data_IF_138517318124
#
_entry.id   IF_138517318124
#
_cell.length_a   1.000
_cell.length_b   1.000
_cell.length_c   1.000
_cell.angle_alpha   90.00
_cell.angle_beta   90.00
_cell.angle_gamma   90.00
#
_symmetry.space_group_name_H-M   'P 1'
#
loop_
_entity.id
_entity.type
_entity.pdbx_description
1 polymer ?
#
# COMPACT_ATOMS: atom_id res chain seq x y z
N UNK A 1 22.80 8.33 -3.65
CA UNK A 1 22.78 7.23 -2.53
C UNK A 1 22.06 7.75 -1.45
N UNK A 2 21.06 8.17 -0.59
CA UNK A 2 20.82 8.41 0.02
C UNK A 2 19.62 7.39 1.04
N UNK A 3 20.20 6.14 1.84
CA UNK A 3 19.62 5.66 2.82
C UNK A 3 18.76 6.33 3.58
N UNK A 4 17.53 6.44 3.30
CA UNK A 4 16.09 6.98 4.55
C UNK A 4 16.33 5.36 4.81
N UNK A 5 16.83 5.93 6.53
CA UNK A 5 16.95 4.80 7.13
C UNK A 5 15.38 5.18 7.97
N UNK A 6 14.56 4.03 7.87
CA UNK A 6 13.07 4.34 8.60
C UNK A 6 13.93 3.53 10.37
N UNK A 7 14.50 4.49 11.08
CA UNK A 7 14.07 4.38 12.38
C UNK A 7 12.75 4.50 13.00
N UNK A 8 11.82 3.79 12.87
CA UNK A 8 10.52 3.73 13.58
C UNK A 8 11.23 3.53 15.33
N UNK A 9 11.15 4.20 15.90
CA UNK A 9 11.73 4.41 16.86
C UNK A 9 10.09 3.99 17.86
N UNK A 10 9.94 2.80 17.70
CA UNK A 10 8.33 2.74 18.77
C UNK A 10 8.98 2.43 20.02
N UNK A 11 9.03 3.65 20.63
CA UNK A 11 8.66 4.16 21.93
C UNK A 11 7.48 3.42 22.73
N UNK A 12 7.38 2.15 22.85
CA UNK A 12 6.38 1.43 23.22
C UNK A 12 6.98 1.40 24.86
N UNK A 13 6.42 1.74 25.33
CA UNK A 13 6.93 2.19 27.11
C UNK A 13 5.84 0.54 27.20
N UNK A 14 6.86 -0.17 27.84
CA UNK A 14 6.84 -1.11 28.93
C UNK A 14 6.33 -0.70 30.25
N UNK A 15 4.84 -0.83 30.16
CA UNK A 15 4.14 -1.13 31.49
C UNK A 15 4.23 -2.37 32.09
N UNK A 16 5.82 -2.51 32.68
CA UNK A 16 5.71 -3.30 34.03
C UNK A 16 5.47 -2.46 35.08
N UNK A 17 4.59 -3.38 35.93
CA UNK A 17 3.82 -3.25 37.38
C UNK A 17 4.97 -3.09 38.07
N UNK A 18 5.23 -1.55 38.23
CA UNK A 18 5.53 -1.29 39.73
C UNK A 18 4.94 -0.09 40.09
N UNK A 19 4.52 -0.50 41.77
CA UNK A 19 3.72 -0.05 42.38
C UNK A 19 3.39 1.90 42.55
N UNK A 20 2.60 2.19 42.71
CA UNK A 20 1.88 3.90 42.83
C UNK A 20 3.40 4.20 43.10
N UNK A 21 4.36 4.99 42.36
CA UNK A 21 4.75 6.08 42.85
C UNK A 21 4.27 7.58 42.15
N UNK A 22 3.51 8.53 42.39
CA UNK A 22 3.41 9.30 41.05
C UNK A 22 4.39 10.23 40.67
N UNK A 23 5.29 9.64 39.59
CA UNK A 23 6.27 10.55 39.23
C UNK A 23 5.54 11.55 38.51
N UNK A 24 5.11 12.69 39.55
CA UNK A 24 4.96 14.26 38.91
C UNK A 24 5.94 14.68 37.31
N UNK A 25 5.61 14.45 36.26
CA UNK A 25 5.85 15.28 35.33
C UNK A 25 5.95 16.39 35.51
N UNK A 26 7.17 17.01 35.36
CA UNK A 26 7.29 18.16 35.26
C UNK A 26 6.33 19.32 34.50
N UNK A 27 5.80 20.54 34.99
CA UNK A 27 5.03 21.16 33.83
C UNK A 27 6.14 21.60 32.59
N UNK A 28 7.13 21.87 32.73
CA UNK A 28 8.25 21.94 31.16
C UNK A 28 8.03 20.44 30.35
N UNK A 29 7.62 19.27 31.55
CA UNK A 29 8.32 18.36 30.61
C UNK A 29 6.73 17.53 29.56
N UNK A 30 5.78 17.90 30.38
CA UNK A 30 4.39 17.65 29.77
C UNK A 30 3.88 19.13 28.74
N UNK A 31 4.90 20.49 28.73
CA UNK A 31 4.40 21.08 27.73
C UNK A 31 5.38 20.37 26.44
N UNK A 32 6.33 19.98 26.75
CA UNK A 32 7.16 19.75 25.44
C UNK A 32 6.96 18.35 24.97
N UNK A 33 6.35 17.10 25.76
CA UNK A 33 5.27 16.30 25.36
C UNK A 33 4.15 16.46 24.49
N UNK A 34 3.49 17.51 24.95
CA UNK A 34 2.45 17.63 24.05
C UNK A 34 2.58 18.80 23.00
N UNK A 35 3.63 19.77 22.96
CA UNK A 35 4.17 19.88 21.90
C UNK A 35 4.20 19.16 20.81
N UNK A 36 5.48 18.03 21.22
CA UNK A 36 5.52 17.23 19.77
C UNK A 36 4.34 16.48 19.42
N UNK A 37 3.49 16.02 20.17
CA UNK A 37 2.47 15.20 20.06
C UNK A 37 1.50 16.64 19.14
N UNK A 38 1.49 17.66 19.00
CA UNK A 38 1.02 18.40 18.19
C UNK A 38 1.56 18.74 17.07
N UNK A 39 2.72 18.94 17.03
CA UNK A 39 3.49 18.67 15.83
C UNK A 39 3.06 17.52 14.87
N UNK A 40 3.84 16.24 15.72
CA UNK A 40 3.39 14.97 14.93
C UNK A 40 2.05 14.57 14.31
N UNK A 41 1.14 15.50 14.80
CA UNK A 41 -0.69 15.39 14.49
C UNK A 41 -0.75 16.35 13.08
N UNK A 42 -0.10 17.30 13.67
CA UNK A 42 -0.33 17.99 12.37
C UNK A 42 0.84 17.70 11.06
N UNK A 43 1.59 17.22 11.00
CA UNK A 43 2.56 16.47 10.17
C UNK A 43 1.40 15.39 9.47
N UNK A 44 1.08 14.60 10.19
CA UNK A 44 -0.13 13.55 10.16
C UNK A 44 -1.28 13.53 9.39
N UNK A 45 -1.97 14.80 9.67
CA UNK A 45 -2.97 15.45 8.92
C UNK A 45 -2.63 15.85 7.50
N UNK A 46 -1.33 16.93 7.95
CA UNK A 46 -0.47 17.38 6.36
C UNK A 46 -0.53 16.22 5.34
N UNK A 47 0.20 14.84 5.84
CA UNK A 47 -0.03 13.92 4.69
C UNK A 47 -1.02 12.59 4.63
N UNK A 48 -1.62 12.98 5.62
CA UNK A 48 -3.41 12.57 4.94
C UNK A 48 -4.03 13.04 3.78
N UNK A 49 -4.09 14.75 3.62
CA UNK A 49 -4.42 15.48 2.95
C UNK A 49 -3.69 15.44 1.62
N UNK A 50 -2.55 15.05 1.76
CA UNK A 50 -1.90 14.89 0.51
C UNK A 50 -2.36 13.41 -0.03
N UNK A 51 -2.13 12.46 0.45
CA UNK A 51 -2.81 11.58 0.02
C UNK A 51 -4.26 11.13 -0.04
N UNK A 52 -4.91 12.27 -0.12
CA UNK A 52 -6.30 12.38 -0.59
C UNK A 52 -6.54 13.17 -1.39
N UNK A 53 -5.56 14.13 -1.98
CA UNK A 53 -5.39 14.57 -3.16
C UNK A 53 -5.21 13.15 -3.96
N UNK A 54 -4.06 12.69 -4.12
CA UNK A 54 -3.42 12.13 -4.82
C UNK A 54 -4.92 10.58 -5.09
N UNK A 55 -5.74 10.55 -4.14
CA UNK A 55 -6.75 9.61 -4.52
C UNK A 55 -7.83 10.26 -5.62
N UNK A 56 -7.88 11.64 -5.41
CA UNK A 56 -8.56 12.08 -6.24
C UNK A 56 -8.54 12.84 -7.51
N UNK A 57 -7.19 12.82 -7.66
CA UNK A 57 -6.71 12.95 -9.11
C UNK A 57 -6.26 11.48 -10.06
N UNK A 58 -6.40 10.19 -8.87
CA UNK A 58 -6.75 9.06 -9.83
C UNK A 58 -8.14 8.94 -10.29
N UNK A 59 -8.83 9.28 -9.49
CA UNK A 59 -10.77 9.58 -9.77
C UNK A 59 -10.34 9.88 -11.04
N UNK A 60 -9.93 11.45 -11.23
CA UNK A 60 -10.28 12.21 -12.15
C UNK A 60 -9.58 11.67 -13.33
N UNK A 61 -8.62 11.22 -13.03
CA UNK A 61 -8.00 10.53 -14.71
C UNK A 61 -8.75 9.55 -14.96
N UNK A 62 -9.40 8.21 -14.26
CA UNK A 62 -10.11 7.33 -14.63
C UNK A 62 -11.23 7.87 -15.10
N UNK A 63 -12.25 8.93 -14.42
CA UNK A 63 -13.16 9.64 -15.27
C UNK A 63 -12.86 9.93 -17.05
N UNK A 64 -12.20 10.82 -16.67
CA UNK A 64 -11.64 11.63 -18.05
C UNK A 64 -11.43 10.67 -19.32
N UNK A 65 -10.77 9.23 -18.48
CA UNK A 65 -10.10 8.73 -19.81
C UNK A 65 -11.57 7.38 -20.25
N UNK A 66 -12.71 7.21 -19.28
CA UNK A 66 -13.99 6.52 -19.37
C UNK A 66 -15.06 7.56 -20.00
N UNK A 67 -14.78 8.74 -19.95
CA UNK A 67 -15.44 9.80 -21.07
C UNK A 67 -15.27 9.93 -22.51
N UNK A 68 -13.97 9.79 -22.42
CA UNK A 68 -12.97 9.91 -24.31
C UNK A 68 -13.15 8.94 -24.83
N UNK A 69 -13.81 7.84 -24.74
CA UNK A 69 -13.84 6.52 -24.79
C UNK A 69 -12.75 5.54 -25.36
N UNK A 70 -11.30 6.35 -25.04
CA UNK A 70 -9.91 5.61 -24.39
C UNK A 70 -10.09 4.42 -23.94
N UNK A 71 -10.96 4.19 -23.05
CA UNK A 71 -10.80 3.11 -22.09
C UNK A 71 -10.35 1.97 -22.57
N UNK A 72 -11.35 1.26 -23.31
CA UNK A 72 -11.37 0.14 -23.67
C UNK A 72 -10.13 -0.15 -24.71
N UNK A 73 -10.01 0.43 -25.59
CA UNK A 73 -8.35 0.62 -26.00
C UNK A 73 -7.06 0.30 -25.29
N UNK A 74 -7.03 1.24 -24.34
CA UNK A 74 -6.13 1.14 -23.90
C UNK A 74 -5.91 0.26 -22.74
N UNK A 75 -7.28 -0.59 -21.70
CA UNK A 75 -6.81 -1.27 -21.09
C UNK A 75 -7.00 -2.86 -21.47
N UNK A 76 -7.40 -2.86 -23.39
CA UNK A 76 -7.16 -3.88 -24.05
C UNK A 76 -5.72 -4.34 -24.60
N UNK A 77 -4.74 -3.22 -24.87
CA UNK A 77 -3.68 -3.00 -24.65
C UNK A 77 -2.99 -3.03 -23.70
N UNK A 78 -3.39 -2.95 -22.43
CA UNK A 78 -2.92 -2.85 -21.40
C UNK A 78 -2.45 -4.33 -21.12
N UNK A 79 -4.10 -5.09 -21.06
CA UNK A 79 -4.60 -6.70 -20.77
C UNK A 79 -3.68 -7.70 -21.89
N UNK A 80 -3.07 -6.94 -22.58
CA UNK A 80 -2.46 -8.07 -23.81
C UNK A 80 -0.85 -8.00 -23.38
N UNK A 81 -0.92 -6.53 -23.33
CA UNK A 81 0.84 -6.65 -22.76
C UNK A 81 1.56 -7.41 -21.92
N UNK A 82 0.53 -7.51 -20.68
CA UNK A 82 0.59 -8.06 -19.46
C UNK A 82 0.09 -9.61 -19.52
N UNK A 83 -0.41 -9.89 -19.98
CA UNK A 83 -0.54 -11.34 -20.54
C UNK A 83 0.90 -11.78 -20.92
N UNK A 84 1.35 -11.00 -22.15
CA UNK A 84 2.41 -11.86 -23.30
C UNK A 84 4.34 -11.55 -21.86
N UNK A 85 3.86 -10.21 -21.40
CA UNK A 85 4.97 -10.52 -20.14
C UNK A 85 4.95 -11.54 -19.13
N UNK A 86 3.79 -12.01 -18.77
CA UNK A 86 3.56 -13.07 -17.83
C UNK A 86 3.81 -14.47 -18.03
N UNK A 87 3.33 -14.37 -19.22
CA UNK A 87 3.45 -15.86 -20.06
C UNK A 87 5.02 -15.52 -20.41
N UNK A 88 5.99 -14.80 -20.73
CA UNK A 88 7.45 -15.03 -20.88
C UNK A 88 8.31 -15.33 -19.91
N UNK A 89 7.92 -15.11 -18.34
CA UNK A 89 7.67 -15.71 -17.87
C UNK A 89 7.40 -17.13 -16.82
N UNK A 90 6.54 -18.07 -17.57
CA UNK A 90 5.94 -18.68 -17.04
C UNK A 90 5.17 -18.85 -15.64
N UNK A 91 4.51 -17.27 -16.35
CA UNK A 91 3.10 -17.08 -14.70
C UNK A 91 1.85 -17.75 -15.24
N UNK A 92 1.14 -18.44 -14.88
CA UNK A 92 -0.05 -19.14 -15.33
C UNK A 92 -1.35 -18.37 -14.73
N UNK A 93 -2.33 -17.94 -15.89
CA UNK A 93 -3.18 -17.38 -15.87
C UNK A 93 -4.24 -17.22 -14.53
N UNK A 94 -4.10 -18.28 -13.92
CA UNK A 94 -4.67 -18.89 -12.56
C UNK A 94 -4.08 -18.11 -11.20
N UNK A 95 -2.97 -17.52 -11.39
CA UNK A 95 -2.09 -16.73 -10.77
C UNK A 95 -2.81 -15.29 -10.67
N UNK A 96 -3.13 -14.67 -11.96
CA UNK A 96 -3.22 -13.44 -12.25
C UNK A 96 -4.26 -13.60 -13.46
N UNK A 97 -5.15 -12.40 -13.12
CA UNK A 97 -6.42 -11.80 -13.63
C UNK A 97 -6.28 -10.36 -14.19
N UNK A 98 -6.49 -10.30 -15.14
CA UNK A 98 -6.26 -8.85 -15.84
C UNK A 98 -7.84 -8.74 -16.42
N UNK A 99 -8.77 -7.57 -15.92
CA UNK A 99 -9.80 -7.46 -16.06
C UNK A 99 -9.95 -6.30 -17.25
N UNK A 100 -10.83 -6.20 -18.05
CA UNK A 100 -10.77 -5.23 -19.06
C UNK A 100 -11.41 -3.74 -18.42
N UNK A 101 -11.16 -3.48 -17.25
CA UNK A 101 -11.46 -2.46 -16.69
C UNK A 101 -10.65 -1.80 -15.91
N UNK A 102 -8.92 -2.16 -16.10
CA UNK A 102 -7.75 -2.04 -16.27
C UNK A 102 -7.22 -2.26 -14.55
N UNK A 103 -8.22 -3.44 -14.09
CA UNK A 103 -8.09 -4.19 -12.76
C UNK A 103 -7.40 -5.06 -12.97
N UNK A 104 -6.07 -5.32 -12.61
CA UNK A 104 -5.32 -6.60 -12.16
C UNK A 104 -5.41 -7.40 -10.85
N UNK A 105 -5.69 -8.94 -10.76
CA UNK A 105 -5.85 -9.42 -9.63
C UNK A 105 -4.93 -10.12 -9.43
N UNK A 106 -4.23 -10.44 -7.81
CA UNK A 106 -3.38 -11.35 -7.81
C UNK A 106 -3.77 -12.20 -6.89
N UNK A 107 -3.72 -13.60 -6.83
CA UNK A 107 -4.33 -14.47 -5.80
C UNK A 107 -3.23 -14.34 -4.11
N UNK A 108 -3.86 -13.91 -3.55
CA UNK A 108 -2.61 -13.99 -2.10
C UNK A 108 -1.67 -15.46 -1.99
N UNK A 109 -2.17 -16.21 -2.22
CA UNK A 109 -1.81 -17.59 -2.13
C UNK A 109 -0.41 -18.12 -2.99
N UNK A 110 0.05 -16.79 -4.18
CA UNK A 110 1.03 -16.65 -5.20
C UNK A 110 1.96 -15.50 -4.69
N UNK A 111 1.47 -14.56 -4.06
CA UNK A 111 2.06 -13.19 -3.72
C UNK A 111 2.85 -13.88 -2.32
N UNK A 112 2.03 -14.61 -1.12
CA UNK A 112 2.82 -14.21 -0.05
C UNK A 112 2.40 -15.43 1.17
N UNK A 113 3.89 -15.82 1.74
CA UNK A 113 3.67 -17.13 2.96
C UNK A 113 2.75 -17.53 3.36
N UNK A 114 2.69 -18.21 3.48
CA UNK A 114 1.30 -18.70 3.88
C UNK A 114 0.91 -18.28 5.63
N UNK A 115 -0.22 -17.84 5.87
CA UNK A 115 -0.74 -17.03 6.75
C UNK A 115 0.53 -15.58 7.21
N UNK A 116 0.66 -14.93 6.35
CA UNK A 116 1.61 -14.10 6.14
C UNK A 116 1.64 -12.81 5.48
N UNK A 117 2.15 -11.39 5.82
CA UNK A 117 1.83 -10.53 4.85
C UNK A 117 3.73 -10.25 3.89
N UNK A 118 4.80 -11.59 4.08
CA UNK A 118 5.71 -11.70 3.68
C UNK A 118 5.69 -12.31 2.05
N UNK A 119 6.53 -11.21 1.21
CA UNK A 119 6.22 -12.10 -0.22
C UNK A 119 7.01 -12.77 -0.38
N UNK A 120 6.73 -14.25 -1.02
CA UNK A 120 7.96 -15.27 -1.70
C UNK A 120 8.62 -14.72 -2.60
N UNK A 121 9.78 -15.52 -2.62
CA UNK A 121 10.71 -14.75 -3.94
C UNK A 121 9.67 -15.28 -5.76
N UNK A 122 9.35 -15.96 -5.82
CA UNK A 122 8.06 -15.64 -6.67
C UNK A 122 7.17 -14.97 -6.98
N UNK A 123 6.66 -14.28 -5.50
CA UNK A 123 5.52 -13.21 -5.85
C UNK A 123 6.19 -12.10 -6.03
N UNK A 124 7.63 -11.89 -5.43
CA UNK A 124 8.95 -10.74 -5.86
C UNK A 124 9.00 -10.67 -7.53
N UNK A 125 9.06 -11.81 -7.70
CA UNK A 125 9.63 -11.56 -9.66
C UNK A 125 8.03 -11.50 -10.32
N UNK A 126 7.02 -12.04 -10.24
CA UNK A 126 5.66 -11.71 -10.31
C UNK A 126 5.53 -9.92 -10.13
N UNK A 127 5.59 -9.53 -9.19
CA UNK A 127 5.69 -8.00 -9.14
C UNK A 127 6.56 -6.71 -9.67
N UNK A 128 8.21 -7.41 -9.73
CA UNK A 128 9.03 -6.78 -10.43
C UNK A 128 8.81 -6.84 -12.09
N UNK A 129 8.29 -8.12 -12.71
CA UNK A 129 7.78 -8.05 -13.84
C UNK A 129 6.36 -7.07 -14.15
N UNK A 130 5.57 -7.17 -13.32
CA UNK A 130 4.37 -6.41 -13.52
C UNK A 130 4.75 -4.88 -13.43
N UNK A 131 5.99 -4.25 -12.69
CA UNK A 131 6.06 -3.47 -12.29
C UNK A 131 7.16 -2.58 -13.59
N UNK A 132 8.15 -3.72 -14.35
CA UNK A 132 8.96 -3.19 -15.80
C UNK A 132 7.48 -3.09 -17.10
N UNK A 133 6.46 -3.25 -16.92
CA UNK A 133 5.55 -2.89 -17.91
C UNK A 133 4.72 -1.58 -17.56
N UNK A 134 4.90 -1.33 -16.12
CA UNK A 134 4.13 -0.07 -15.67
C UNK A 134 5.27 1.12 -15.62
N UNK A 135 5.25 1.96 -16.93
CA UNK A 135 6.24 2.77 -17.02
C UNK A 135 6.15 4.03 -16.69
N UNK A 136 4.73 4.64 -16.92
CA UNK A 136 4.42 5.79 -16.72
C UNK A 136 2.51 5.48 -16.19
N UNK A 137 2.41 4.62 -16.04
CA UNK A 137 0.48 4.36 -15.06
C UNK A 137 0.71 4.94 -13.67
N UNK A 138 -0.08 5.10 -13.31
CA UNK A 138 -0.83 5.32 -12.12
C UNK A 138 -1.47 4.44 -11.62
N UNK A 139 -1.69 3.77 -10.35
CA UNK A 139 -2.36 3.01 -9.58
C UNK A 139 -2.54 3.15 -8.17
N UNK A 140 -3.82 2.67 -7.89
CA UNK A 140 -4.17 2.32 -6.74
C UNK A 140 -3.77 0.70 -6.78
N UNK A 141 -4.05 0.32 -4.91
CA UNK A 141 -3.50 -1.38 -4.79
C UNK A 141 -4.56 -1.38 -3.56
N UNK A 142 -4.97 -2.36 -3.83
CA UNK A 142 -6.56 -2.78 -2.76
C UNK A 142 -5.94 -4.30 -2.21
N UNK A 143 -5.61 -4.28 -0.86
CA UNK A 143 -5.85 -5.73 -0.29
C UNK A 143 -7.07 -6.43 0.33
N UNK A 144 -7.23 -7.33 0.27
CA UNK A 144 -8.67 -8.18 0.49
C UNK A 144 -8.35 -9.45 1.05
N UNK A 145 -9.38 -9.76 2.07
CA UNK A 145 -9.09 -11.32 2.79
C UNK A 145 -10.28 -12.29 2.39
N UNK A 146 -9.96 -13.11 3.05
CA UNK A 146 -11.27 -13.96 3.06
C UNK A 146 -12.55 -13.49 4.31
N UNK A 147 -13.18 -14.33 4.98
CA UNK A 147 -14.32 -14.28 5.67
C UNK A 147 -14.02 -14.39 7.43
N UNK A 148 -12.62 -15.57 7.23
CA UNK A 148 -12.35 -16.37 8.76
C UNK A 148 -11.57 -15.11 9.30
N UNK A 149 -12.13 -15.04 10.60
CA UNK A 149 -11.72 -13.97 11.24
C UNK A 149 -10.37 -14.39 11.90
N UNK A 150 -9.17 -13.33 11.95
CA UNK A 150 -7.98 -13.64 13.08
C UNK A 150 -7.77 -13.95 14.83
N UNK A 151 -8.26 -14.72 14.87
CA UNK A 151 -8.72 -15.24 16.21
C UNK A 151 -7.80 -15.85 17.41
N UNK A 152 -6.89 -16.75 16.67
CA UNK A 152 -5.93 -17.15 17.65
C UNK A 152 -5.27 -16.31 17.99
N UNK A 153 -4.46 -16.48 19.14
CA UNK A 153 -3.53 -15.78 19.65
C UNK A 153 -2.16 -16.16 18.76
N UNK A 154 -2.32 -17.29 18.46
CA UNK A 154 -0.76 -17.50 17.57
C UNK A 154 -0.70 -16.97 16.47
N UNK A 155 -1.96 -16.91 15.39
CA UNK A 155 -2.59 -16.58 14.05
C UNK A 155 -2.26 -14.61 14.43
N UNK A 156 -2.14 -14.50 15.59
CA UNK A 156 -2.31 -13.19 15.90
C UNK A 156 -1.11 -12.35 15.75
N UNK A 157 0.32 -13.55 16.79
CA UNK A 157 0.95 -12.99 16.93
C UNK A 157 2.24 -13.51 15.52
N UNK A 158 1.83 -14.70 14.67
CA UNK A 158 2.55 -14.59 13.04
C UNK A 158 2.37 -13.66 12.23
N UNK A 159 1.18 -13.43 12.35
CA UNK A 159 0.78 -12.00 11.37
C UNK A 159 1.08 -10.95 11.57
N UNK A 160 1.24 -10.73 12.83
CA UNK A 160 1.28 -8.79 13.43
C UNK A 160 0.25 -8.20 13.38
N UNK A 161 -0.84 -8.78 13.10
CA UNK A 161 -1.85 -8.00 13.03
C UNK A 161 -3.53 -8.71 14.12
N UNK A 162 -4.21 -7.71 14.28
CA UNK A 162 -5.43 -8.71 15.17
C UNK A 162 -6.78 -8.09 14.07
N UNK A 163 -6.76 -7.91 13.31
CA UNK A 163 -7.69 -7.71 12.01
C UNK A 163 -7.81 -8.50 10.77
N UNK A 164 -8.69 -8.50 9.92
CA UNK A 164 -8.97 -8.66 9.02
C UNK A 164 -7.67 -7.57 7.94
N UNK A 165 -8.71 -6.42 8.35
CA UNK A 165 -8.58 -4.99 7.84
C UNK A 165 -7.23 -4.58 7.77
N UNK A 166 -6.55 -4.98 9.04
CA UNK A 166 -5.13 -4.52 9.33
C UNK A 166 -4.37 -5.53 8.55
N UNK A 167 -4.22 -6.78 8.31
CA UNK A 167 -3.90 -7.96 7.35
C UNK A 167 -4.02 -7.60 5.75
N UNK A 168 -5.10 -6.65 5.15
CA UNK A 168 -5.00 -6.54 3.97
C UNK A 168 -4.62 -5.08 3.98
N UNK A 169 -4.31 -4.27 4.91
CA UNK A 169 -3.36 -3.05 4.81
C UNK A 169 -1.90 -3.46 5.08
N UNK A 170 -1.34 -4.34 5.76
CA UNK A 170 -0.09 -4.90 5.67
C UNK A 170 0.51 -5.65 4.22
N UNK A 171 -0.18 -6.81 3.87
CA UNK A 171 -0.37 -7.13 2.32
C UNK A 171 -0.30 -6.07 1.20
N UNK A 172 -1.53 -4.91 1.13
CA UNK A 172 -1.05 -4.32 -0.30
C UNK A 172 0.05 -3.20 0.19
N UNK A 173 0.46 -2.61 1.60
CA UNK A 173 1.96 -2.03 1.93
C UNK A 173 3.23 -3.01 1.42
N UNK A 174 3.10 -4.15 1.52
CA UNK A 174 4.40 -4.88 1.17
C UNK A 174 4.08 -5.09 -0.47
N UNK A 175 2.66 -5.02 -1.42
CA UNK A 175 3.19 -5.14 -2.73
C UNK A 175 3.67 -3.84 -3.11
N UNK A 176 3.31 -2.45 -2.35
CA UNK A 176 3.61 -1.51 -2.83
C UNK A 176 4.88 -1.62 -2.38
N UNK A 177 6.10 -1.76 -1.64
CA UNK A 177 6.99 -1.88 -1.59
C UNK A 177 8.00 -2.69 -2.15
N UNK A 178 7.41 -3.76 -2.82
CA UNK A 178 7.77 -4.44 -4.11
C UNK A 178 7.96 -3.86 -5.09
N UNK A 179 6.96 -2.93 -5.66
CA UNK A 179 6.73 -2.16 -6.72
C UNK A 179 7.86 -0.96 -6.81
N UNK A 180 8.13 0.12 -5.55
CA UNK A 180 8.84 0.66 -5.57
C UNK A 180 10.39 0.42 -5.68
N UNK A 181 10.40 -1.26 -4.78
CA UNK A 181 11.93 -1.77 -5.20
C UNK A 181 12.14 -2.35 -6.57
N UNK A 182 11.28 -2.76 -7.79
CA UNK A 182 11.47 -2.97 -8.60
C UNK A 182 11.03 -1.44 -10.13
N UNK A 183 11.06 -0.20 -9.14
CA UNK A 183 11.20 0.79 -9.73
C UNK A 183 10.53 1.84 -10.13
N UNK A 184 9.18 1.55 -9.96
CA UNK A 184 7.74 2.33 -9.70
C UNK A 184 8.14 3.55 -8.89
N UNK A 185 7.95 4.53 -9.23
CA UNK A 185 8.47 6.04 -8.80
C UNK A 185 6.79 6.06 -7.70
N UNK A 186 7.20 6.65 -6.52
CA UNK A 186 6.22 6.87 -5.46
C UNK A 186 5.42 7.56 -6.06
N UNK A 187 5.14 8.69 -7.39
CA UNK A 187 4.22 9.60 -7.54
C UNK A 187 3.24 8.84 -8.40
N UNK A 188 3.41 7.18 -8.73
CA UNK A 188 2.82 6.38 -9.95
C UNK A 188 1.70 5.41 -8.56
N UNK A 189 1.85 5.79 -7.44
CA UNK A 189 1.39 5.02 -6.34
C UNK A 189 0.60 6.60 -6.00
N UNK A 190 -1.77 6.00 -6.40
CA UNK A 190 -2.09 7.13 -6.33
C UNK A 190 -2.80 6.88 -4.30
N UNK A 191 -2.86 5.44 -4.28
CA UNK A 191 -3.45 5.17 -2.63
C UNK A 191 -3.11 3.50 -2.84
N UNK A 192 -3.02 3.39 -1.27
CA UNK A 192 -3.13 2.36 -1.05
C UNK A 192 -3.97 1.54 -0.12
N UNK A 193 -4.70 0.45 -0.23
CA UNK A 193 -5.58 0.05 0.75
C UNK A 193 -5.84 -1.37 1.47
N UNK A 194 -6.77 -1.21 2.64
CA UNK A 194 -6.81 -2.47 2.82
C UNK A 194 -8.46 -2.55 3.17
N UNK A 195 -9.15 -3.46 2.23
CA UNK A 195 -10.49 -3.61 2.49
C UNK A 195 -11.02 -4.41 3.58
N UNK A 196 -10.03 -5.57 4.19
CA UNK A 196 -10.12 -6.45 4.65
C UNK A 196 -11.36 -7.76 4.12
N UNK A 197 -12.08 -8.22 4.99
CA UNK A 197 -13.25 -9.08 4.31
C UNK A 197 -14.78 -8.32 3.69
N UNK A 198 -14.68 -7.14 3.61
CA UNK A 198 -15.33 -6.48 3.36
C UNK A 198 -16.59 -6.52 1.86
N UNK A 199 -15.73 -7.14 0.78
CA UNK A 199 -15.79 -7.44 -0.53
C UNK A 199 -15.38 -9.04 -0.87
N UNK A 200 -15.84 -9.83 -0.38
CA UNK A 200 -16.00 -11.36 -0.43
C UNK A 200 -16.39 -11.50 -1.46
N UNK A 201 -15.25 -12.81 -2.29
CA UNK A 201 -16.01 -13.17 -3.84
C UNK A 201 -16.83 -14.45 -3.73
N UNK A 202 -16.75 -15.46 -4.47
CA UNK A 202 -17.79 -16.56 -4.22
C UNK A 202 -16.98 -17.90 -3.63
N UNK A 203 -15.28 -17.53 -3.50
CA UNK A 203 -14.72 -18.53 -2.36
C UNK A 203 -13.80 -17.97 -1.99
N UNK A 204 -13.81 -18.29 -0.38
CA UNK A 204 -12.32 -17.91 0.47
C UNK A 204 -10.84 -17.22 -0.97
N UNK A 205 -10.44 -18.63 -1.26
CA UNK A 205 -9.33 -18.30 -2.42
C UNK A 205 -9.58 -17.23 -2.98
N UNK A 206 -10.57 -16.73 -3.93
CA UNK A 206 -10.67 -15.68 -4.67
C UNK A 206 -10.71 -14.78 -3.84
N UNK A 207 -11.05 -15.09 -2.41
CA UNK A 207 -11.61 -13.42 -1.42
C UNK A 207 -10.27 -12.79 -1.24
N UNK A 208 -9.44 -14.12 -1.08
CA UNK A 208 -8.25 -13.65 -0.68
C UNK A 208 -7.09 -13.03 -1.85
N UNK A 209 -7.11 -11.76 -2.27
CA UNK A 209 -6.44 -11.32 -3.12
C UNK A 209 -6.00 -9.64 -2.82
N UNK A 210 -4.93 -9.48 -3.56
CA UNK A 210 -4.31 -7.64 -4.00
C UNK A 210 -5.29 -7.11 -5.44
N UNK A 211 -6.03 -6.84 -5.37
CA UNK A 211 -6.35 -5.81 -6.62
C UNK A 211 -5.18 -4.56 -6.83
N UNK A 212 -4.70 -4.34 -8.12
CA UNK A 212 -4.26 -3.41 -8.45
C UNK A 212 -5.15 -2.57 -9.55
N UNK A 213 -5.41 -1.41 -9.68
CA UNK A 213 -6.27 -0.97 -10.49
C UNK A 213 -5.04 0.28 -11.33
N UNK A 214 -5.47 0.62 -12.52
CA UNK A 214 -4.10 0.88 -13.16
C UNK A 214 -5.10 1.99 -14.21
N UNK A 215 -4.72 3.29 -14.42
CA UNK A 215 -4.66 4.50 -14.95
C UNK A 215 -3.68 4.86 -15.79
N UNK A 216 -3.87 5.21 -17.00
CA UNK A 216 -2.44 5.91 -17.81
C UNK A 216 -2.62 7.05 -17.33
N UNK A 217 -0.76 7.25 -16.91
CA UNK A 217 -0.43 8.73 -15.73
C UNK A 217 -0.33 9.37 -17.26
N UNK A 218 -1.04 10.71 -17.96
CA UNK A 218 -0.93 11.25 -18.85
C UNK A 218 0.35 12.41 -18.21
N UNK A 219 0.75 12.54 -16.82
CA UNK A 219 1.64 13.23 -16.92
C UNK A 219 1.71 13.05 -15.19
N UNK A 220 2.13 12.78 -14.90
CA UNK A 220 3.09 12.59 -13.25
C UNK A 220 4.01 13.65 -13.22
N UNK A 221 3.63 14.74 -12.89
CA UNK A 221 4.31 16.09 -12.98
C UNK A 221 5.11 15.21 -10.88
N UNK A 222 6.62 15.04 -11.03
CA UNK A 222 7.24 15.15 -9.98
C UNK A 222 6.81 15.77 -8.75
N UNK A 223 5.63 15.80 -7.96
CA UNK A 223 5.85 16.82 -7.00
C UNK A 223 6.72 16.91 -5.83
N UNK A 224 7.52 18.20 -6.38
CA UNK A 224 8.99 18.86 -5.81
C UNK A 224 8.75 18.46 -4.10
N UNK A 225 8.79 17.59 -3.25
CA UNK A 225 8.70 17.58 -1.66
C UNK A 225 9.79 18.84 -1.06
N UNK A 226 8.96 20.18 -1.25
CA UNK A 226 10.05 21.01 -0.56
C UNK A 226 10.26 20.76 0.62
N UNK A 227 11.25 20.28 0.98
CA UNK A 227 12.29 20.27 2.75
C UNK A 227 11.67 21.23 3.44
N UNK A 228 10.69 21.14 4.83
CA UNK A 228 10.45 22.22 5.35
C UNK A 228 12.12 22.91 5.55
N UNK A 229 11.71 24.63 5.29
CA UNK A 229 12.82 25.43 5.25
C UNK A 229 13.03 25.75 6.98
N UNK A 230 14.79 25.24 7.37
CA UNK A 230 15.68 24.79 8.53
C UNK A 230 15.09 26.50 8.87
N UNK A 231 14.08 26.68 9.42
CA UNK A 231 14.41 28.23 9.89
C UNK A 231 15.84 27.88 11.03
N UNK A 232 16.30 28.78 10.73
CA UNK A 232 17.73 29.17 11.55
C UNK A 232 17.64 30.09 12.12
N UNK A 233 16.95 30.09 13.78
CA UNK A 233 16.54 31.17 14.62
C UNK A 233 18.08 32.13 14.40
N UNK A 234 18.15 33.01 14.70
CA UNK A 234 19.34 34.35 15.13
C UNK A 234 19.38 34.15 16.54
#
# INVERSE_FOLDING_TARGET
MARISFTLAAAFVALSSVGCSSAWMSREEHERETAQLTEYKNALEAENAALRLKGADYDRMKAELENNGEAAKFYSELAASLRNAFKSVGIEPSEITVHDDGRVVFATDVLFDLASWNLTPHGKEILTKFASTQKNNVMKIVGHTDRKPVVSAGLKKALDTDTNKELSVKRALAVMGELLHAGIREGQIASVEGHGSSEPKKTDKDSRRVEIFIVPGAHVQPTSFQKPVKTTKK
#
